data_IF_724800831226
#
_entry.id   IF_724800831226
#
_cell.length_a   1.000
_cell.length_b   1.000
_cell.length_c   1.000
_cell.angle_alpha   90.00
_cell.angle_beta   90.00
_cell.angle_gamma   90.00
#
_symmetry.space_group_name_H-M   'P 1'
#
loop_
_entity.id
_entity.type
_entity.pdbx_description
1 polymer ?
#
# COMPACT_ATOMS: atom_id res chain seq x y z
N UNK A 1 12.06 7.80 8.11
CA UNK A 1 11.26 8.01 7.53
C UNK A 1 10.79 8.28 6.32
N UNK A 2 9.72 8.44 6.23
CA UNK A 2 9.54 8.48 4.38
C UNK A 2 10.15 9.60 3.70
N UNK A 3 10.64 9.57 2.76
CA UNK A 3 11.72 10.78 2.15
C UNK A 3 9.95 11.84 1.66
N UNK A 4 10.59 12.86 1.69
CA UNK A 4 9.88 13.94 1.07
C UNK A 4 9.63 14.39 -0.12
N UNK A 5 10.54 14.03 -1.01
CA UNK A 5 10.41 14.35 -2.12
C UNK A 5 8.85 14.12 -3.24
N UNK A 6 8.35 14.66 -3.47
CA UNK A 6 6.96 14.73 -4.27
C UNK A 6 7.38 14.88 -5.11
N UNK A 7 6.94 14.40 -6.49
CA UNK A 7 7.74 13.59 -7.41
C UNK A 7 6.08 13.33 -8.34
N UNK A 8 5.94 13.99 -9.02
CA UNK A 8 4.55 13.98 -9.94
C UNK A 8 4.11 12.45 -11.06
N UNK A 9 5.64 12.06 -11.20
CA UNK A 9 6.40 10.76 -12.06
C UNK A 9 6.07 9.80 -11.12
N UNK A 10 6.63 9.46 -10.09
CA UNK A 10 7.38 8.46 -9.55
C UNK A 10 6.65 7.62 -8.44
N UNK A 11 5.57 8.36 -7.69
CA UNK A 11 4.45 7.83 -6.93
C UNK A 11 3.70 7.26 -6.93
N UNK A 12 3.86 5.64 -7.58
CA UNK A 12 2.61 4.72 -7.55
C UNK A 12 2.11 3.88 -6.42
N UNK A 13 1.05 3.48 -6.42
CA UNK A 13 1.02 2.42 -5.34
C UNK A 13 -0.46 1.12 -5.77
N UNK A 14 -0.15 0.21 -4.89
CA UNK A 14 -1.20 -0.62 -5.81
C UNK A 14 -1.06 -1.39 -4.73
N UNK A 15 -2.93 -2.51 -4.78
CA UNK A 15 -2.94 -3.18 -3.66
C UNK A 15 -3.22 -4.32 -4.18
N UNK A 16 -2.36 -5.64 -3.62
CA UNK A 16 -2.82 -6.71 -4.24
C UNK A 16 -3.28 -7.65 -3.28
N UNK A 17 -4.24 -8.35 -3.83
CA UNK A 17 -4.83 -10.13 -3.56
C UNK A 17 -3.66 -11.04 -3.38
N UNK A 18 -3.27 -11.50 -1.74
CA UNK A 18 -2.56 -12.31 -1.72
C UNK A 18 -2.92 -13.50 -1.20
N UNK A 19 -3.18 -14.29 -2.16
CA UNK A 19 -3.87 -15.52 -1.45
C UNK A 19 -3.20 -17.09 -0.98
N UNK A 20 -3.01 -17.68 -0.73
CA UNK A 20 -2.52 -19.45 -0.37
C UNK A 20 -3.41 -19.95 0.65
N UNK A 21 -3.62 -20.82 -0.55
CA UNK A 21 -4.68 -22.27 -0.02
C UNK A 21 -5.76 -21.04 0.14
N UNK A 22 -7.06 -21.72 1.13
CA UNK A 22 -8.13 -20.69 1.45
C UNK A 22 -7.50 -19.19 2.16
N UNK A 23 -6.74 -19.21 2.44
CA UNK A 23 -6.25 -17.76 2.78
C UNK A 23 -5.89 -16.46 2.84
N UNK A 24 -6.11 -15.33 2.96
CA UNK A 24 -5.82 -14.72 2.13
C UNK A 24 -5.34 -13.29 2.62
N UNK A 25 -4.67 -12.12 2.40
CA UNK A 25 -4.91 -10.56 3.11
C UNK A 25 -4.58 -9.92 1.47
N UNK A 26 -4.61 -8.93 2.11
CA UNK A 26 -4.10 -7.77 0.71
C UNK A 26 -2.80 -6.69 1.32
N UNK A 27 -1.72 -6.71 0.45
CA UNK A 27 -0.96 -6.32 0.83
C UNK A 27 -1.02 -4.57 -0.28
N UNK A 28 -0.92 -3.64 0.68
CA UNK A 28 -1.04 -2.38 0.28
C UNK A 28 0.47 -1.61 0.26
N UNK A 29 1.01 -1.12 -1.16
CA UNK A 29 2.39 -1.36 -1.64
C UNK A 29 2.46 0.11 -2.07
N UNK A 30 3.51 0.69 -1.42
CA UNK A 30 3.88 2.20 -2.11
C UNK A 30 5.25 2.52 -2.53
N UNK A 31 5.56 2.80 -3.78
CA UNK A 31 6.79 3.07 -4.52
C UNK A 31 7.29 3.90 -3.55
N UNK A 32 8.28 3.47 -2.97
CA UNK A 32 9.44 4.47 -2.26
C UNK A 32 10.70 4.18 -2.85
N UNK A 33 11.67 4.69 -3.82
CA UNK A 33 12.56 5.03 -4.44
C UNK A 33 12.84 3.61 -5.02
N UNK A 34 13.37 3.00 -5.41
CA UNK A 34 13.41 1.37 -6.11
C UNK A 34 12.54 0.18 -5.59
N UNK A 35 12.13 0.42 -4.22
CA UNK A 35 11.23 -0.73 -3.51
C UNK A 35 9.85 -0.26 -3.22
N UNK A 36 9.08 -1.28 -2.75
CA UNK A 36 7.35 -0.95 -2.33
C UNK A 36 7.43 -1.16 -1.08
N UNK A 37 7.35 -0.28 -0.11
CA UNK A 37 7.29 -0.16 1.14
C UNK A 37 5.68 -0.89 1.51
N UNK A 38 5.72 -1.65 2.27
CA UNK A 38 4.25 -2.64 2.32
C UNK A 38 3.62 -2.83 3.52
N UNK A 39 2.06 -2.84 3.73
CA UNK A 39 1.78 -3.25 5.06
C UNK A 39 0.87 -4.01 4.36
N UNK A 40 0.51 -5.05 5.43
CA UNK A 40 -0.47 -6.51 5.30
C UNK A 40 -1.71 -5.83 5.83
N UNK A 41 -2.99 -6.14 5.21
CA UNK A 41 -4.50 -5.51 5.74
C UNK A 41 -5.36 -6.78 5.82
N UNK A 42 -5.98 -7.32 6.50
CA UNK A 42 -6.63 -8.36 6.86
C UNK A 42 -7.71 -7.82 5.87
N UNK A 43 -8.60 -6.53 6.51
CA UNK A 43 -9.56 -6.19 5.76
C UNK A 43 -9.39 -4.83 4.84
N UNK A 44 -10.15 -4.75 3.84
CA UNK A 44 -10.77 -3.85 2.61
C UNK A 44 -11.39 -3.15 3.48
N UNK A 45 -10.96 -1.10 3.67
CA UNK A 45 -11.84 -0.31 4.66
C UNK A 45 -12.61 -0.05 3.60
N UNK A 46 -14.00 -0.01 3.81
CA UNK A 46 -14.86 0.71 2.98
C UNK A 46 -15.21 2.20 3.64
N UNK A 47 -15.77 2.89 2.76
CA UNK A 47 -16.00 4.55 3.05
C UNK A 47 -16.18 4.68 4.53
N UNK A 48 -15.09 5.37 4.54
CA UNK A 48 -14.85 6.20 5.80
C UNK A 48 -14.98 5.16 7.30
N UNK A 49 -14.21 4.18 6.71
CA UNK A 49 -13.66 3.05 7.67
C UNK A 49 -11.97 3.19 8.06
N UNK A 50 -11.28 3.01 9.43
CA UNK A 50 -10.10 2.92 9.46
C UNK A 50 -9.94 1.64 9.66
N UNK A 51 -8.79 1.05 9.10
CA UNK A 51 -8.39 -0.38 9.44
C UNK A 51 -6.79 -0.37 9.53
N UNK A 52 -6.31 -1.11 10.34
CA UNK A 52 -4.69 -0.69 10.59
C UNK A 52 -4.01 -1.97 9.34
N UNK A 53 -3.10 -1.47 9.25
CA UNK A 53 -1.83 -2.11 8.40
C UNK A 53 -0.83 -2.52 8.92
N UNK A 54 -0.37 -3.80 8.84
CA UNK A 54 0.68 -4.30 9.43
C UNK A 54 2.11 -4.02 8.64
N UNK A 55 3.20 -3.54 9.09
CA UNK A 55 4.11 -3.10 8.27
C UNK A 55 4.84 -4.29 8.08
N UNK A 56 5.11 -5.04 6.63
CA UNK A 56 6.25 -5.53 6.56
C UNK A 56 6.96 -5.29 5.32
N UNK A 57 7.90 -6.54 5.00
CA UNK A 57 9.22 -6.19 4.29
C UNK A 57 9.15 -5.60 3.13
N UNK A 58 9.79 -4.42 2.70
CA UNK A 58 9.56 -4.34 1.26
C UNK A 58 9.93 -5.55 0.48
N UNK A 59 9.50 -5.20 -0.47
CA UNK A 59 8.77 -5.70 -1.38
C UNK A 59 9.62 -5.26 -2.95
N UNK A 60 10.14 -5.86 -4.11
CA UNK A 60 10.32 -5.68 -5.57
C UNK A 60 9.49 -4.98 -6.03
N UNK A 61 10.43 -4.06 -6.74
CA UNK A 61 9.02 -3.14 -8.00
C UNK A 61 8.54 -3.64 -8.43
N UNK A 62 9.22 -4.64 -9.30
CA UNK A 62 7.96 -5.24 -10.31
C UNK A 62 6.73 -6.00 -9.78
N UNK A 63 6.46 -5.98 -8.53
CA UNK A 63 4.97 -6.04 -7.89
C UNK A 63 4.23 -5.47 -8.87
N UNK A 64 4.34 -4.04 -9.05
CA UNK A 64 4.27 -2.78 -9.27
C UNK A 64 2.95 -3.54 -10.80
N UNK A 65 3.87 -4.55 -11.11
CA UNK A 65 2.62 -4.75 -12.77
C UNK A 65 3.15 -6.45 -12.49
N UNK A 66 3.53 -6.95 -11.89
CA UNK A 66 3.07 -8.48 -11.71
C UNK A 66 1.89 -9.11 -11.37
N UNK A 67 1.53 -9.77 -12.01
CA UNK A 67 0.23 -11.23 -11.20
C UNK A 67 0.66 -12.04 -11.84
N UNK A 68 0.15 -13.29 -10.37
CA UNK A 68 0.61 -14.72 -10.88
C UNK A 68 0.97 -15.10 -9.48
N UNK A 69 1.78 -16.63 -9.77
CA UNK A 69 2.41 -17.53 -8.90
C UNK A 69 3.68 -16.47 -7.79
N UNK A 70 3.24 -16.64 -6.47
CA UNK A 70 4.71 -16.88 -6.18
C UNK A 70 5.25 -17.95 -5.67
N UNK A 71 6.99 -17.55 -5.76
CA UNK A 71 7.91 -18.80 -6.03
C UNK A 71 8.21 -19.65 -4.60
N UNK A 72 8.52 -20.48 -4.61
CA UNK A 72 8.23 -21.21 -3.28
C UNK A 72 6.75 -21.65 -2.88
N UNK A 73 6.05 -22.10 -3.91
CA UNK A 73 4.68 -22.52 -3.21
C UNK A 73 4.05 -21.12 -1.96
N UNK A 74 4.32 -20.26 -2.13
CA UNK A 74 3.78 -18.98 -1.29
C UNK A 74 2.26 -18.36 -1.90
N UNK A 75 2.09 -19.09 -3.18
CA UNK A 75 0.44 -18.73 -3.51
C UNK A 75 0.47 -17.91 -4.49
N UNK A 76 -0.22 -16.88 -5.03
CA UNK A 76 -0.53 -15.99 -5.82
C UNK A 76 -0.98 -14.61 -5.52
N UNK A 77 -0.52 -13.61 -6.36
CA UNK A 77 -0.75 -12.35 -5.88
C UNK A 77 -1.63 -11.80 -7.29
N UNK A 78 -2.64 -10.93 -7.06
CA UNK A 78 -3.18 -9.95 -8.04
C UNK A 78 -4.27 -8.87 -7.55
N UNK A 79 -3.85 -7.83 -8.68
CA UNK A 79 -3.68 -6.67 -8.67
C UNK A 79 -5.47 -6.64 -8.22
N UNK A 80 -5.79 -5.68 -7.15
CA UNK A 80 -6.96 -5.26 -7.26
C UNK A 80 -6.96 -3.65 -7.13
N UNK A 81 -6.15 -2.97 -6.76
CA UNK A 81 -6.01 -1.99 -6.97
C UNK A 81 -4.92 -1.49 -7.46
N UNK A 82 -4.83 -0.24 -8.35
CA UNK A 82 -3.65 0.60 -8.88
C UNK A 82 -3.82 2.08 -9.35
N UNK A 83 -2.73 2.43 -8.74
CA UNK A 83 -2.91 4.19 -8.64
C UNK A 83 -1.73 4.89 -8.26
N UNK A 84 -1.77 6.40 -7.74
CA UNK A 84 -0.73 6.98 -7.68
C UNK A 84 -1.19 7.94 -6.10
N UNK A 85 -0.20 7.91 -5.43
CA UNK A 85 0.21 8.83 -4.26
C UNK A 85 0.91 9.87 -3.84
N UNK A 86 0.54 10.75 -2.69
CA UNK A 86 1.79 11.57 -2.67
C UNK A 86 1.60 12.04 -1.14
N UNK A 87 2.82 12.45 -0.58
CA UNK A 87 3.17 12.75 0.62
C UNK A 87 2.52 13.96 1.21
N UNK A 88 1.75 13.93 2.25
CA UNK A 88 1.19 15.45 2.40
C UNK A 88 2.15 16.42 3.05
N UNK A 89 2.57 17.05 2.70
CA UNK A 89 3.98 18.14 3.31
C UNK A 89 3.48 18.74 4.40
N UNK A 90 2.19 19.12 5.01
CA UNK A 90 1.95 19.76 5.97
C UNK A 90 1.83 19.09 7.05
N UNK A 91 1.41 17.76 6.89
CA UNK A 91 1.45 17.03 7.42
C UNK A 91 1.84 16.59 9.16
N UNK A 92 1.93 16.70 10.27
CA UNK A 92 2.86 16.54 11.75
C UNK A 92 3.35 15.50 11.60
N UNK A 93 2.37 14.35 11.40
CA UNK A 93 3.01 12.54 10.57
C UNK A 93 3.02 12.69 9.43
N UNK A 94 3.59 11.12 9.05
CA UNK A 94 3.77 11.50 7.70
C UNK A 94 1.83 10.97 6.93
N UNK A 95 1.72 11.30 5.91
CA UNK A 95 0.38 10.99 5.23
C UNK A 95 0.61 10.70 4.05
N UNK A 96 0.09 9.72 3.86
CA UNK A 96 0.07 9.42 2.17
C UNK A 96 -1.20 9.50 2.06
N UNK A 97 -1.55 10.44 0.93
CA UNK A 97 -2.74 10.61 0.19
C UNK A 97 -2.90 9.45 -1.51
N UNK A 98 -3.41 8.36 -1.56
CA UNK A 98 -3.61 7.76 -2.86
C UNK A 98 -4.61 7.65 -3.42
N UNK A 99 -4.64 8.14 -4.71
CA UNK A 99 -5.60 8.01 -5.50
C UNK A 99 -5.68 7.03 -6.45
N UNK A 100 -7.12 5.81 -6.62
CA UNK A 100 -6.87 4.97 -6.91
C UNK A 100 -8.32 5.82 -7.78
N UNK A 101 -9.15 4.12 -8.80
CA UNK A 101 -9.65 5.24 -9.58
C UNK A 101 -10.87 6.44 -9.49
N UNK A 102 -11.50 5.18 -8.60
CA UNK A 102 -12.62 6.34 -7.47
C UNK A 102 -12.56 6.32 -6.35
N UNK A 103 -11.40 5.76 -5.25
CA UNK A 103 -11.46 6.03 -4.15
C UNK A 103 -10.34 6.74 -4.13
N UNK A 104 -10.49 7.37 -2.67
CA UNK A 104 -9.18 8.17 -2.10
C UNK A 104 -9.31 7.20 -0.86
N UNK A 105 -7.70 7.45 -0.71
CA UNK A 105 -7.54 7.11 0.19
C UNK A 105 -6.02 7.22 1.47
N UNK A 106 -6.14 7.45 2.82
CA UNK A 106 -4.91 8.03 3.46
C UNK A 106 -4.46 6.89 3.98
N UNK A 107 -3.04 6.94 4.34
CA UNK A 107 -2.45 6.20 4.62
C UNK A 107 -1.61 6.83 6.01
N UNK A 108 -1.65 6.69 6.96
CA UNK A 108 -0.90 7.81 8.00
C UNK A 108 -0.24 6.91 9.10
N UNK A 109 1.36 7.30 8.92
CA UNK A 109 1.85 6.65 9.49
C UNK A 109 2.92 7.34 10.72
N UNK A 110 2.86 6.96 11.94
CA UNK A 110 3.73 7.62 13.34
C UNK A 110 5.41 7.55 12.75
N UNK A 111 5.60 6.32 12.42
CA UNK A 111 6.88 6.07 12.19
C UNK A 111 7.32 5.26 11.05
N UNK A 112 7.96 4.99 10.05
CA UNK A 112 7.93 4.22 9.39
C UNK A 112 8.19 2.79 9.48
N UNK A 113 7.94 2.41 10.91
CA UNK A 113 8.18 1.01 10.91
C UNK A 113 7.04 0.40 11.83
N UNK A 114 6.16 1.22 12.30
CA UNK A 114 4.83 1.01 12.74
C UNK A 114 3.64 0.91 11.70
N UNK A 115 2.70 0.39 12.98
CA UNK A 115 1.00 0.32 12.25
C UNK A 115 1.01 1.34 11.58
N UNK A 116 0.72 1.02 10.00
CA UNK A 116 -0.54 2.57 10.03
C UNK A 116 -1.79 2.74 10.06
N UNK A 117 -2.31 3.71 9.75
CA UNK A 117 -3.62 3.77 9.93
C UNK A 117 -4.01 4.46 8.90
N UNK A 118 -5.02 3.21 7.71
CA UNK A 118 -5.63 3.29 6.93
C UNK A 118 -6.80 3.25 6.48
N UNK A 119 -7.24 4.58 5.90
CA UNK A 119 -8.60 5.04 6.10
C UNK A 119 -9.41 5.67 4.78
N UNK A 120 -10.30 5.05 4.27
CA UNK A 120 -10.86 5.36 3.05
C UNK A 120 -11.92 6.37 3.35
N UNK A 121 -11.82 7.37 2.41
CA UNK A 121 -12.42 8.93 2.27
C UNK A 121 -13.97 8.93 1.20
N UNK A 122 -13.10 8.81 0.15
CA UNK A 122 -14.23 8.09 -1.24
C UNK A 122 -14.25 6.82 -1.47
#
# INVERSE_FOLDING_TARGET
HPPVEINDEACRCVILLHQIGNAGHWDLMLEVRNTLWTWRLNEMPTTNQTVLGERITDHRIHYLDYEGPVSNNRGTVKRVRSGHYQWEPKSKNHLAVLHFENEIWNVLLEDENSMAKISRTR
#
